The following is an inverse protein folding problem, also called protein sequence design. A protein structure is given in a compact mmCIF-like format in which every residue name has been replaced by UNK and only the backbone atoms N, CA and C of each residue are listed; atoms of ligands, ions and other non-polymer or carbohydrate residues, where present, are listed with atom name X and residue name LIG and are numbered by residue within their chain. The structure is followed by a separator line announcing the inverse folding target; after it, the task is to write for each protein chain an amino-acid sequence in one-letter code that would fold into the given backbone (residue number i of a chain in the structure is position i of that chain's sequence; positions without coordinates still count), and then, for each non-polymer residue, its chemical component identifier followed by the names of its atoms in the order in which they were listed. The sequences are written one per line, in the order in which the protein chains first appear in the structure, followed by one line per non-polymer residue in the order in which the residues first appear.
data_IF_377243608001
#
_entry.id   IF_377243608001
#
_cell.length_a   1.000
_cell.length_b   1.000
_cell.length_c   1.000
_cell.angle_alpha   90.00
_cell.angle_beta   90.00
_cell.angle_gamma   90.00
#
_symmetry.space_group_name_H-M   'P 1'
#
loop_
_entity.id
_entity.type
_entity.pdbx_description
1 polymer ?
#
# COMPACT_ATOMS: atom_id res chain seq x y z
N UNK A 1 0.67 13.74 -23.05
CA UNK A 1 0.53 14.99 -21.97
C UNK A 1 1.87 13.95 -21.01
N UNK A 2 3.33 14.61 -20.62
CA UNK A 2 4.03 14.14 -20.03
C UNK A 2 3.51 14.41 -18.40
N UNK A 3 3.93 13.29 -17.51
CA UNK A 3 3.20 13.62 -16.25
C UNK A 3 4.64 14.02 -15.69
N UNK A 4 4.99 15.30 -15.18
CA UNK A 4 5.80 16.56 -14.73
C UNK A 4 5.34 16.62 -13.02
N UNK A 5 5.76 15.99 -12.36
CA UNK A 5 6.16 16.18 -10.96
C UNK A 5 5.96 17.32 -10.47
N UNK A 6 6.98 18.09 -10.74
CA UNK A 6 7.29 19.55 -10.65
C UNK A 6 6.47 20.38 -10.49
N UNK A 7 5.77 20.41 -11.54
CA UNK A 7 4.18 21.49 -11.98
C UNK A 7 3.34 21.11 -10.73
N UNK A 8 2.97 19.90 -10.23
CA UNK A 8 2.16 19.25 -9.74
C UNK A 8 1.53 19.69 -7.87
N UNK A 9 0.29 19.60 -7.64
CA UNK A 9 0.39 20.27 -6.43
C UNK A 9 0.68 19.00 -5.21
N UNK A 10 1.04 19.74 -4.00
CA UNK A 10 1.58 19.22 -2.82
C UNK A 10 0.31 17.75 -2.29
N UNK A 11 -0.99 17.60 -2.55
CA UNK A 11 -2.02 16.87 -2.85
C UNK A 11 -1.37 15.84 -3.60
N UNK A 12 -1.05 16.39 -4.83
CA UNK A 12 -1.22 15.35 -5.50
C UNK A 12 0.20 14.26 -5.63
N UNK A 13 1.34 15.01 -4.98
CA UNK A 13 2.48 14.13 -4.85
C UNK A 13 2.39 13.33 -3.87
N UNK A 14 1.54 13.94 -3.18
CA UNK A 14 1.50 12.76 -1.74
C UNK A 14 0.65 11.35 -2.45
N UNK A 15 -0.16 11.54 -3.12
CA UNK A 15 -1.15 10.44 -3.85
C UNK A 15 -0.31 9.89 -4.87
N UNK A 16 0.25 10.57 -5.30
CA UNK A 16 1.58 9.79 -6.23
C UNK A 16 2.36 8.86 -5.08
N UNK A 17 3.04 9.53 -4.54
CA UNK A 17 4.55 8.81 -3.49
C UNK A 17 3.54 7.34 -2.60
N UNK A 18 2.26 7.84 -2.27
CA UNK A 18 1.68 6.41 -2.08
C UNK A 18 1.17 5.68 -2.89
N UNK A 19 0.84 6.29 -3.91
CA UNK A 19 0.64 5.08 -5.17
C UNK A 19 1.61 4.23 -5.13
N UNK A 20 2.79 4.69 -5.73
CA UNK A 20 4.21 4.31 -6.04
C UNK A 20 4.56 3.46 -5.11
N UNK A 21 4.87 3.41 -3.96
CA UNK A 21 5.04 2.57 -2.32
C UNK A 21 3.92 1.49 -2.50
N UNK A 22 2.60 1.62 -2.57
CA UNK A 22 1.53 0.57 -2.59
C UNK A 22 1.91 -0.45 -3.70
N UNK A 23 2.55 0.04 -4.80
CA UNK A 23 2.87 -0.61 -6.02
C UNK A 23 3.74 -1.72 -5.61
N UNK A 24 4.58 -1.28 -5.44
CA UNK A 24 6.38 -1.83 -4.80
C UNK A 24 5.66 -2.26 -3.52
N UNK A 25 5.19 -2.83 -2.50
CA UNK A 25 4.59 -3.17 -1.50
C UNK A 25 4.00 -4.72 -2.80
N UNK A 26 2.96 -4.17 -3.11
CA UNK A 26 2.40 -5.35 -4.05
C UNK A 26 3.11 -6.30 -5.13
N UNK A 27 4.06 -5.40 -5.59
CA UNK A 27 4.69 -6.49 -6.35
C UNK A 27 6.26 -7.00 -5.78
N UNK A 28 7.04 -6.68 -4.42
CA UNK A 28 6.99 -7.39 -3.45
C UNK A 28 6.71 -8.47 -3.04
N UNK A 29 5.25 -8.71 -2.90
CA UNK A 29 4.35 -9.97 -2.27
C UNK A 29 4.50 -10.65 -3.15
N UNK A 30 4.45 -10.38 -4.87
CA UNK A 30 4.45 -10.99 -5.78
C UNK A 30 5.74 -11.96 -6.28
N UNK A 31 6.77 -11.19 -5.86
CA UNK A 31 8.22 -11.08 -6.13
C UNK A 31 8.54 -12.51 -5.74
N UNK A 32 7.87 -12.33 -4.13
CA UNK A 32 7.98 -13.84 -3.07
C UNK A 32 7.31 -14.43 -3.14
N UNK A 33 5.93 -14.49 -3.41
CA UNK A 33 5.13 -15.80 -3.91
C UNK A 33 5.49 -16.78 -4.82
N UNK A 34 5.78 -16.03 -6.37
CA UNK A 34 6.68 -16.44 -7.37
C UNK A 34 7.89 -17.21 -7.01
N UNK A 35 9.18 -16.17 -6.34
CA UNK A 35 10.15 -17.04 -5.83
C UNK A 35 9.65 -18.43 -4.78
N UNK A 36 9.16 -18.42 -3.86
CA UNK A 36 8.47 -19.24 -3.18
C UNK A 36 8.19 -20.42 -3.98
N UNK A 37 7.05 -20.45 -5.29
CA UNK A 37 6.89 -21.10 -6.11
C UNK A 37 8.39 -21.93 -6.81
N UNK A 38 8.74 -21.12 -7.28
CA UNK A 38 9.96 -21.64 -8.11
C UNK A 38 10.61 -22.02 -7.41
N UNK A 39 11.41 -22.06 -5.78
CA UNK A 39 11.78 -22.68 -5.16
C UNK A 39 11.29 -24.10 -4.57
N UNK A 40 10.11 -24.42 -4.54
CA UNK A 40 9.25 -25.03 -3.25
C UNK A 40 9.76 -26.45 -3.74
N UNK A 41 10.36 -27.25 -2.79
CA UNK A 41 11.23 -28.61 -2.63
C UNK A 41 9.43 -29.84 -2.75
N UNK A 42 8.47 -29.04 -2.37
CA UNK A 42 7.49 -29.97 -2.25
C UNK A 42 6.56 -30.34 -3.36
N UNK A 43 5.40 -31.11 -3.39
CA UNK A 43 4.46 -30.98 -4.75
C UNK A 43 3.39 -29.54 -4.61
N UNK A 44 2.79 -29.87 -6.30
CA UNK A 44 2.65 -28.21 -6.63
C UNK A 44 1.50 -28.18 -6.15
N UNK A 45 0.55 -28.88 -5.16
CA UNK A 45 -0.44 -29.42 -5.12
C UNK A 45 -0.57 -28.83 -3.07
N UNK A 46 0.37 -28.55 -2.67
CA UNK A 46 0.71 -28.47 -1.44
C UNK A 46 0.68 -26.72 -1.14
N UNK A 47 1.15 -26.00 -2.31
CA UNK A 47 1.72 -24.72 -2.73
C UNK A 47 0.41 -24.09 -2.78
N UNK A 48 -0.03 -23.29 -1.30
CA UNK A 48 -1.04 -22.19 -1.77
C UNK A 48 -0.61 -20.62 -2.17
N UNK A 49 -0.87 -20.39 -3.04
CA UNK A 49 -1.11 -19.36 -3.48
C UNK A 49 -1.12 -17.48 -2.25
N UNK A 50 -2.30 -18.14 -1.46
CA UNK A 50 -2.77 -17.20 -0.45
C UNK A 50 -1.28 -17.10 0.36
N UNK A 51 -1.36 -18.55 1.14
CA UNK A 51 -0.27 -18.63 2.35
C UNK A 51 1.25 -18.15 2.59
N UNK A 52 1.65 -17.53 0.95
CA UNK A 52 2.55 -16.93 0.23
C UNK A 52 2.46 -15.41 0.14
N UNK A 53 1.41 -14.90 0.31
CA UNK A 53 0.75 -13.48 0.15
C UNK A 53 1.08 -13.24 -1.61
N UNK A 54 0.51 -14.05 -2.32
CA UNK A 54 -0.23 -13.87 -3.92
C UNK A 54 -1.00 -13.11 -4.05
N UNK A 55 -2.02 -13.14 -3.01
CA UNK A 55 -3.14 -12.82 -3.51
C UNK A 55 -3.15 -11.32 -2.93
N UNK A 56 -2.31 -11.12 -1.05
CA UNK A 56 -2.38 -10.04 -1.14
C UNK A 56 -1.27 -8.84 -2.48
N UNK A 57 0.02 -9.56 -2.63
CA UNK A 57 0.30 -9.08 -3.87
C UNK A 57 -0.16 -8.44 -4.90
N UNK A 58 -0.99 -9.33 -5.61
CA UNK A 58 -2.19 -8.71 -6.47
C UNK A 58 -3.06 -7.72 -6.03
N UNK A 59 -3.77 -7.89 -5.23
CA UNK A 59 -4.31 -6.89 -4.29
C UNK A 59 -3.64 -5.59 -4.06
N UNK A 60 -2.68 -5.40 -3.54
CA UNK A 60 -1.93 -4.55 -3.32
C UNK A 60 -1.33 -3.71 -4.69
N UNK A 61 -0.61 -4.29 -5.65
CA UNK A 61 -0.48 -3.78 -7.09
C UNK A 61 -1.63 -2.87 -7.67
N UNK A 62 -2.49 -3.90 -7.74
CA UNK A 62 -3.91 -2.91 -8.41
C UNK A 62 -4.41 -1.89 -7.42
N UNK A 63 -4.17 -1.81 -6.08
CA UNK A 63 -4.73 -1.16 -5.39
C UNK A 63 -4.16 0.12 -5.33
N UNK A 64 -2.19 -0.26 -5.13
CA UNK A 64 -1.14 1.25 -5.84
C UNK A 64 -1.76 1.55 -7.44
N UNK A 65 -1.76 1.01 -8.26
CA UNK A 65 -2.16 1.01 -9.77
C UNK A 65 -3.63 2.45 -9.58
N UNK A 66 -4.75 1.89 -8.62
CA UNK A 66 -5.48 2.70 -9.02
C UNK A 66 -5.12 4.31 -8.40
N UNK A 67 -4.54 4.15 -7.09
CA UNK A 67 -4.34 5.27 -6.15
C UNK A 67 -3.15 6.21 -7.44
N UNK A 68 -2.25 5.58 -8.08
CA UNK A 68 -2.18 5.98 -8.92
C UNK A 68 -2.26 6.93 -10.38
N UNK A 69 -3.55 6.11 -10.55
CA UNK A 69 -4.59 6.68 -11.68
C UNK A 69 -5.32 8.54 -11.10
N UNK A 70 -5.60 8.24 -9.49
CA UNK A 70 -5.80 9.96 -9.03
C UNK A 70 -4.58 10.83 -8.70
N UNK A 71 -3.24 10.38 -8.92
CA UNK A 71 -2.84 11.77 -8.90
C UNK A 71 -2.40 12.12 -10.55
N UNK A 72 -2.85 11.30 -11.40
CA UNK A 72 -2.65 12.03 -12.59
C UNK A 72 -4.08 12.98 -13.20
N UNK A 73 -4.98 12.99 -12.05
CA UNK A 73 -6.25 13.97 -12.41
C UNK A 73 -5.95 15.61 -12.19
N UNK A 74 -6.94 16.14 -12.90
CA UNK A 74 -6.48 17.60 -13.00
C UNK A 74 -7.03 18.03 -10.60
N UNK A 75 -5.67 19.28 -10.75
CA UNK A 75 -5.80 19.86 -9.42
C UNK A 75 -7.32 20.09 -9.11
N UNK A 76 -7.89 20.74 -9.98
CA UNK A 76 -9.43 21.05 -9.93
C UNK A 76 -10.22 20.04 -9.19
N UNK A 77 -9.80 18.73 -10.02
CA UNK A 77 -11.02 17.62 -9.80
C UNK A 77 -10.55 17.02 -8.57
N UNK A 78 -9.21 16.61 -7.52
CA UNK A 78 -8.70 16.64 -6.87
C UNK A 78 -9.52 17.34 -5.92
N UNK A 79 -9.57 18.56 -5.60
CA UNK A 79 -10.35 19.87 -5.20
C UNK A 79 -11.91 19.54 -5.23
N UNK A 80 -12.60 18.99 -5.85
CA UNK A 80 -13.97 19.72 -5.87
C UNK A 80 -14.46 17.90 -5.49
N UNK A 81 -14.09 17.24 -6.23
CA UNK A 81 -14.63 15.88 -5.43
C UNK A 81 -13.52 14.47 -5.03
N UNK A 82 -13.47 15.46 -3.86
CA UNK A 82 -12.57 15.06 -2.62
C UNK A 82 -12.47 13.22 -2.14
N UNK A 83 -14.18 12.65 -2.06
CA UNK A 83 -14.65 11.91 -1.46
C UNK A 83 -14.03 10.31 -2.56
N UNK A 84 -13.77 10.13 -3.91
CA UNK A 84 -13.61 9.22 -4.51
C UNK A 84 -12.22 8.93 -3.78
N UNK A 85 -10.84 10.12 -3.30
CA UNK A 85 -10.12 9.79 -2.85
C UNK A 85 -9.62 9.29 -1.45
N UNK A 86 -10.53 9.52 -0.73
CA UNK A 86 -10.73 9.32 0.51
C UNK A 86 -10.80 7.66 0.39
N UNK A 87 -12.45 7.40 -0.70
CA UNK A 87 -12.60 5.89 -0.24
C UNK A 87 -11.19 5.23 -0.79
N UNK A 88 -11.09 5.43 -2.07
CA UNK A 88 -9.37 4.56 -2.06
C UNK A 88 -8.26 4.66 -1.46
N UNK A 89 -7.73 5.64 -0.35
CA UNK A 89 -7.25 5.82 0.70
C UNK A 89 -7.37 4.39 1.69
N UNK A 90 -8.95 4.78 1.74
CA UNK A 90 -9.18 3.65 2.86
C UNK A 90 -9.07 2.11 3.29
N UNK A 91 -8.64 1.38 2.41
CA UNK A 91 -7.70 0.59 2.40
C UNK A 91 -6.04 0.31 3.21
N UNK A 92 -5.74 1.35 2.31
CA UNK A 92 -4.03 1.67 2.71
C UNK A 92 -4.16 2.22 4.42
N UNK A 93 -5.04 2.88 4.59
CA UNK A 93 -5.16 3.21 6.23
C UNK A 93 -5.28 2.39 7.35
N UNK A 94 -6.28 1.18 6.58
CA UNK A 94 -6.85 0.47 7.43
C UNK A 94 -5.68 -0.66 7.55
N UNK A 95 -5.25 -0.77 6.61
CA UNK A 95 -4.01 -2.21 6.61
C UNK A 95 -3.26 -1.63 7.35
N UNK A 96 -2.96 -0.22 7.22
CA UNK A 96 -1.35 0.46 7.63
C UNK A 96 -1.50 0.37 9.90
N UNK A 97 -2.78 0.67 9.88
CA UNK A 97 -3.43 0.41 11.13
C UNK A 97 -3.39 -0.78 11.62
N UNK A 98 -3.83 -2.04 11.08
CA UNK A 98 -3.86 -3.66 11.27
C UNK A 98 -2.37 -3.52 11.39
N UNK A 99 -1.32 -3.56 10.97
CA UNK A 99 -0.04 -3.96 10.37
C UNK A 99 0.68 -3.36 11.82
N UNK A 100 0.23 -2.03 11.84
CA UNK A 100 1.06 -0.99 13.55
C UNK A 100 0.19 -1.93 14.87
N UNK A 101 -1.06 -2.51 14.80
CA UNK A 101 -1.36 -3.25 15.59
C UNK A 101 -0.85 -4.55 15.79
N UNK A 102 -0.46 -5.47 15.32
CA UNK A 102 -0.06 -6.69 14.83
C UNK A 102 1.36 -6.60 15.16
N UNK A 103 2.06 -5.48 15.04
CA UNK A 103 3.63 -5.62 15.04
C UNK A 103 3.72 -5.00 16.30
N UNK A 104 2.78 -4.13 16.92
CA UNK A 104 2.80 -3.52 18.44
C UNK A 104 2.58 -4.94 19.52
N UNK A 105 1.31 -5.58 19.02
CA UNK A 105 1.26 -7.08 20.37
C UNK A 105 2.32 -8.12 20.08
N UNK A 106 2.94 -8.17 18.88
CA UNK A 106 3.99 -9.47 19.18
C UNK A 106 5.02 -8.97 19.94
N UNK A 107 5.31 -7.75 19.47
CA UNK A 107 6.76 -6.51 20.26
C UNK A 107 5.84 -6.69 21.73
N UNK A 108 4.98 -6.35 22.11
CA UNK A 108 4.65 -6.49 23.79
C UNK A 108 4.40 -7.51 24.63
N UNK A 109 4.50 -9.04 23.92
CA UNK A 109 4.04 -10.12 23.81
C UNK A 109 5.48 -11.02 23.99
N UNK A 110 6.61 -9.98 23.84
CA UNK A 110 7.95 -10.41 23.42
C UNK A 110 8.00 -11.59 22.66
N UNK A 111 7.25 -12.00 21.50
CA UNK A 111 7.60 -13.27 20.60
C UNK A 111 7.47 -12.43 19.00
N UNK A 112 8.22 -11.19 19.09
CA UNK A 112 8.98 -10.46 17.92
C UNK A 112 9.74 -11.82 17.26
N UNK A 113 9.46 -12.42 16.34
CA UNK A 113 10.18 -12.93 15.03
C UNK A 113 9.70 -12.25 13.77
N UNK A 114 11.45 -11.79 13.37
CA UNK A 114 11.25 -11.08 12.20
C UNK A 114 11.47 -12.08 10.96
N UNK A 115 10.42 -11.73 10.61
CA UNK A 115 10.02 -13.01 8.72
C UNK A 115 10.10 -11.18 7.94
N UNK A 116 9.37 -12.30 6.74
CA UNK A 116 9.07 -11.44 5.37
C UNK A 116 8.23 -10.58 5.50
N UNK A 117 7.05 -11.30 6.19
CA UNK A 117 5.55 -10.84 6.67
C UNK A 117 6.10 -9.32 7.71
N UNK A 118 6.97 -9.52 8.46
CA UNK A 118 6.95 -8.85 9.23
C UNK A 118 7.30 -7.47 8.61
N UNK A 119 8.46 -7.03 7.49
CA UNK A 119 8.44 -6.65 7.15
C UNK A 119 7.41 -5.94 6.15
N UNK A 120 6.72 -6.55 5.41
CA UNK A 120 5.59 -6.13 4.65
C UNK A 120 4.65 -5.73 5.63
N UNK A 121 4.37 -5.82 6.87
CA UNK A 121 3.45 -4.99 7.78
C UNK A 121 4.69 -3.83 8.36
N UNK A 122 5.56 -3.70 8.02
CA UNK A 122 6.21 -2.78 8.41
C UNK A 122 5.94 -1.51 7.49
N UNK A 123 5.91 -2.19 5.98
CA UNK A 123 5.94 -1.36 5.08
C UNK A 123 4.86 -0.78 4.68
N UNK A 124 3.66 -1.69 5.31
CA UNK A 124 2.19 -1.21 5.03
C UNK A 124 1.95 0.17 6.49
N UNK A 125 2.67 -0.45 7.46
CA UNK A 125 2.40 0.52 8.93
C UNK A 125 3.13 2.22 8.49
N UNK A 126 4.37 1.71 7.56
CA UNK A 126 4.66 3.17 7.31
C UNK A 126 4.26 4.14 6.05
N UNK A 127 3.00 3.44 5.74
CA UNK A 127 2.07 4.05 4.85
C UNK A 127 1.20 4.86 5.53
N UNK A 128 0.69 4.70 7.24
CA UNK A 128 0.17 5.18 7.84
C UNK A 128 -0.07 6.87 7.98
N UNK A 129 1.24 7.16 7.90
CA UNK A 129 1.66 8.47 8.09
C UNK A 129 1.37 9.50 7.24
N UNK A 130 1.48 9.44 5.53
CA UNK A 130 1.68 10.08 4.61
C UNK A 130 0.25 10.05 4.46
N UNK A 131 -0.93 8.50 4.63
CA UNK A 131 -1.95 8.40 4.39
C UNK A 131 -2.76 9.71 5.21
N UNK A 132 -2.33 9.51 6.32
CA UNK A 132 -3.26 10.67 7.37
C UNK A 132 -3.11 12.32 7.07
N UNK A 133 -1.73 12.34 6.75
CA UNK A 133 -1.50 13.48 6.35
C UNK A 133 -2.30 13.87 5.14
N UNK A 134 -2.74 12.98 3.88
CA UNK A 134 -3.16 13.14 2.75
C UNK A 134 -5.09 13.64 3.27
N UNK A 135 -5.41 13.02 3.96
CA UNK A 135 -6.46 12.93 4.56
C UNK A 135 -6.88 14.21 5.20
N UNK A 136 -5.79 14.38 6.36
CA UNK A 136 -5.89 15.90 6.63
C UNK A 136 -5.73 17.14 6.17
N UNK A 137 -5.11 16.88 4.87
CA UNK A 137 -5.02 17.67 3.85
C UNK A 137 -6.15 18.23 2.77
N UNK A 138 -6.10 17.30 2.44
CA UNK A 138 -7.92 17.09 1.72
C UNK A 138 -9.37 17.83 2.38
N UNK A 139 -9.38 17.88 3.39
CA UNK A 139 -9.91 17.95 4.27
C UNK A 139 -10.05 20.03 5.06
N UNK A 140 -8.61 20.18 5.00
CA UNK A 140 -7.84 21.34 4.94
C UNK A 140 -8.36 22.15 4.04
N UNK A 141 -8.45 21.79 2.92
CA UNK A 141 -8.40 22.39 1.53
C UNK A 141 -10.29 22.93 1.10
N UNK A 142 -10.47 23.37 2.26
CA UNK A 142 -11.98 23.37 2.01
C UNK A 142 -12.41 25.07 3.04
#
# INVERSE_FOLDING_TARGET
MMFNLSKRSKVQKLIFLIGVFQTLIGLSYLTHAYYVKLTWEYDEFVYDWDDVGGNDGMFWTLWGTLILLYSSLPDSDIKNNKLPIVFVLLPTIAWGTLSLLALGDTVLAGKFEPNIFTIFALLHAALLPPGLLLLLSLWKSS
#
